data_IF_999720217190
#
_entry.id   IF_999720217190
#
_cell.length_a   1.000
_cell.length_b   1.000
_cell.length_c   1.000
_cell.angle_alpha   90.00
_cell.angle_beta   90.00
_cell.angle_gamma   90.00
#
_symmetry.space_group_name_H-M   'P 1'
#
loop_
_entity.id
_entity.type
_entity.pdbx_description
1 polymer ?
#
# COMPACT_ATOMS: atom_id res chain seq x y z
N UNK A 1 -17.51 10.42 -15.71
CA UNK A 1 -16.45 10.36 -16.81
C UNK A 1 -15.89 9.15 -15.57
N UNK A 2 -16.23 8.03 -15.42
CA UNK A 2 -15.85 6.86 -14.91
C UNK A 2 -14.75 6.57 -14.82
N UNK A 3 -13.27 7.12 -13.92
CA UNK A 3 -12.34 6.14 -14.29
C UNK A 3 -12.19 4.79 -13.98
N UNK A 4 -11.66 4.18 -15.16
CA UNK A 4 -11.40 2.91 -15.13
C UNK A 4 -10.65 2.34 -14.41
N UNK A 5 -11.07 2.10 -13.26
CA UNK A 5 -9.86 1.92 -12.14
C UNK A 5 -9.44 0.26 -12.61
N UNK A 6 -8.14 0.43 -12.87
CA UNK A 6 -7.42 -0.58 -13.22
C UNK A 6 -6.59 -0.95 -11.93
N UNK A 7 -7.19 -2.36 -11.28
CA UNK A 7 -6.76 -2.23 -10.09
C UNK A 7 -5.41 -3.04 -10.41
N UNK A 8 -4.39 -2.32 -9.65
CA UNK A 8 -2.75 -2.81 -10.02
C UNK A 8 -2.75 -4.22 -9.63
N UNK A 9 -2.41 -4.86 -10.43
CA UNK A 9 -1.80 -6.33 -10.03
C UNK A 9 -1.30 -6.63 -8.68
N UNK A 10 -1.60 -7.54 -7.59
CA UNK A 10 -1.11 -7.97 -6.27
C UNK A 10 -0.15 -7.59 -6.02
N UNK A 11 0.81 -7.50 -5.86
CA UNK A 11 2.02 -7.10 -5.09
C UNK A 11 3.06 -8.83 -4.83
N UNK A 12 2.73 -9.12 -5.73
CA UNK A 12 2.90 -10.97 -5.60
C UNK A 12 4.14 -11.51 -5.43
N UNK A 13 5.23 -10.86 -6.21
CA UNK A 13 6.44 -11.62 -5.76
C UNK A 13 8.15 -10.50 -6.23
N UNK A 14 7.79 -9.07 -6.64
CA UNK A 14 8.71 -7.95 -6.87
C UNK A 14 9.21 -7.53 -5.70
N UNK A 15 8.62 -7.48 -4.82
CA UNK A 15 8.56 -6.59 -3.12
C UNK A 15 9.54 -7.04 -2.54
N UNK A 16 10.44 -7.03 -2.55
CA UNK A 16 11.91 -7.64 -1.69
C UNK A 16 12.39 -6.94 -0.44
N UNK A 17 11.86 -5.24 -0.44
CA UNK A 17 12.39 -4.97 0.82
C UNK A 17 11.52 -3.52 1.35
N UNK A 18 11.75 -4.10 2.45
CA UNK A 18 11.00 -2.83 3.41
C UNK A 18 11.80 -1.51 4.04
N UNK A 19 11.01 -0.58 2.80
CA UNK A 19 11.85 0.96 2.65
C UNK A 19 11.23 1.75 3.95
N UNK A 20 10.37 1.77 4.50
CA UNK A 20 9.80 2.14 5.88
C UNK A 20 8.56 1.73 6.20
N UNK A 21 8.59 1.62 7.46
CA UNK A 21 7.52 1.39 8.25
C UNK A 21 6.81 2.92 8.96
N UNK A 22 5.51 3.42 9.15
CA UNK A 22 4.99 4.54 9.77
C UNK A 22 3.67 4.20 10.24
N UNK A 23 2.92 4.83 11.73
CA UNK A 23 1.63 4.47 12.18
C UNK A 23 1.14 6.37 10.52
N UNK A 24 0.26 5.50 10.20
CA UNK A 24 -0.86 6.80 9.58
C UNK A 24 -2.47 5.98 10.20
N UNK A 25 -2.81 7.30 10.62
CA UNK A 25 -4.82 7.47 11.27
C UNK A 25 -4.89 6.26 12.27
N UNK A 26 -3.99 5.90 12.97
CA UNK A 26 -4.73 4.89 13.56
C UNK A 26 -4.14 3.15 12.51
N UNK A 27 -3.82 3.26 11.86
CA UNK A 27 -3.11 1.69 10.67
C UNK A 27 -1.13 2.12 11.24
N UNK A 28 -0.95 0.56 10.53
CA UNK A 28 0.57 0.66 10.14
C UNK A 28 0.44 0.66 8.41
N UNK A 29 1.60 1.89 8.11
CA UNK A 29 1.43 1.90 6.55
C UNK A 29 2.92 1.37 6.73
N UNK A 30 3.24 0.32 5.97
CA UNK A 30 4.53 -0.22 4.94
C UNK A 30 4.64 0.03 3.64
N UNK A 31 5.99 1.07 3.45
CA UNK A 31 6.65 1.52 2.45
C UNK A 31 7.34 0.20 1.95
N UNK A 32 7.39 -0.49 1.09
CA UNK A 32 8.34 -1.64 0.32
C UNK A 32 8.67 -0.98 -1.19
N UNK A 33 9.63 -1.40 -1.67
CA UNK A 33 10.62 -1.58 -2.56
C UNK A 33 10.99 -3.38 -3.13
N UNK A 34 11.13 -3.18 -5.05
CA UNK A 34 12.16 -4.12 -5.47
C UNK A 34 13.38 -4.03 -4.72
N UNK A 35 14.18 -5.05 -5.72
CA UNK A 35 15.76 -5.22 -5.69
C UNK A 35 16.51 -4.16 -5.86
N UNK A 36 16.32 -3.25 -7.09
CA UNK A 36 16.82 -2.58 -8.17
C UNK A 36 15.93 -0.98 -7.91
N UNK A 37 14.89 -0.99 -6.98
CA UNK A 37 14.34 -0.07 -6.72
C UNK A 37 13.33 0.55 -6.93
N UNK A 38 13.01 0.31 -7.95
CA UNK A 38 12.18 0.90 -9.60
C UNK A 38 10.31 0.60 -9.12
N UNK A 39 10.38 0.01 -8.02
CA UNK A 39 8.97 -0.64 -7.87
C UNK A 39 8.36 -0.04 -6.60
N UNK A 40 7.46 0.97 -5.73
CA UNK A 40 7.52 1.61 -4.75
C UNK A 40 6.07 0.97 -5.11
N UNK A 41 5.90 0.21 -3.46
CA UNK A 41 4.33 0.12 -2.73
C UNK A 41 3.73 0.08 -1.48
N UNK A 42 3.05 1.01 -1.09
CA UNK A 42 2.52 1.09 -0.17
C UNK A 42 1.39 0.53 0.95
N UNK A 43 1.56 -0.53 1.81
CA UNK A 43 0.98 -1.67 2.20
C UNK A 43 0.41 -0.87 3.58
N UNK A 44 -1.03 -1.03 3.55
CA UNK A 44 -1.71 -0.43 4.70
C UNK A 44 -1.89 -1.83 5.87
N UNK A 45 -2.45 -1.80 7.25
CA UNK A 45 -2.28 -2.74 8.16
C UNK A 45 -3.65 -2.01 9.46
N UNK A 46 -3.95 -3.43 9.42
CA UNK A 46 -4.52 -2.27 10.99
C UNK A 46 -3.58 -2.57 12.01
N UNK A 47 -3.76 -2.16 13.57
CA UNK A 47 -3.25 -2.15 14.30
C UNK A 47 -2.75 -3.35 14.79
N UNK A 48 -3.58 -4.26 14.45
CA UNK A 48 -3.54 -5.84 15.04
C UNK A 48 -2.63 -6.59 13.84
N UNK A 49 -1.97 -5.90 12.96
CA UNK A 49 -1.59 -6.56 11.72
C UNK A 49 -2.03 -7.18 10.72
N UNK A 50 -3.49 -7.06 10.37
CA UNK A 50 -4.02 -7.33 9.46
C UNK A 50 -3.55 -6.74 8.38
N UNK A 51 -3.60 -7.58 7.06
CA UNK A 51 -3.57 -6.29 5.47
C UNK A 51 -4.83 -6.00 5.71
N UNK A 52 -5.12 -4.50 4.67
CA UNK A 52 -6.10 -4.03 4.49
C UNK A 52 -6.14 -3.97 2.69
N UNK A 53 -5.18 -3.59 2.15
CA UNK A 53 -4.95 -3.33 1.00
C UNK A 53 -3.29 -2.43 0.92
N UNK A 54 -2.93 -2.58 -0.76
CA UNK A 54 -1.70 -2.09 -1.02
C UNK A 54 -2.04 -0.80 -2.61
N UNK A 55 -1.06 -0.16 -2.94
CA UNK A 55 -1.25 0.49 -3.60
C UNK A 55 0.07 1.14 -4.11
N UNK A 56 0.49 1.32 -5.24
CA UNK A 56 1.91 1.75 -6.02
C UNK A 56 1.41 3.00 -6.34
N UNK A 57 0.31 3.78 -5.79
CA UNK A 57 -0.04 5.20 -6.07
C UNK A 57 0.08 5.88 -4.73
N UNK A 58 0.90 6.52 -3.66
CA UNK A 58 0.98 6.67 -2.49
C UNK A 58 -0.29 7.57 -2.27
N UNK A 59 -0.42 8.64 -3.62
CA UNK A 59 -1.75 10.05 -2.81
C UNK A 59 -3.30 8.93 -2.70
N UNK A 60 -3.26 7.53 -3.26
CA UNK A 60 -4.52 6.88 -3.06
C UNK A 60 -4.83 6.28 -1.73
N UNK A 61 -3.24 6.37 -0.76
CA UNK A 61 -3.63 6.00 0.47
C UNK A 61 -4.85 6.12 1.29
N UNK A 62 -5.08 7.56 1.32
CA UNK A 62 -5.86 8.35 1.55
C UNK A 62 -7.33 7.64 1.09
N UNK A 63 -7.80 7.11 0.35
CA UNK A 63 -8.84 6.42 -0.02
C UNK A 63 -9.13 5.28 0.31
N UNK A 64 -7.79 4.58 0.22
CA UNK A 64 -7.81 3.12 1.15
C UNK A 64 -8.35 3.00 2.67
N UNK A 65 -7.84 4.03 3.34
CA UNK A 65 -7.80 4.72 4.93
C UNK A 65 -9.45 5.18 4.79
N UNK A 66 -10.45 5.70 3.99
CA UNK A 66 -11.97 5.90 3.96
C UNK A 66 -12.34 4.91 3.68
N UNK A 67 -11.81 3.60 2.99
CA UNK A 67 -12.77 2.56 2.90
C UNK A 67 -12.79 1.76 3.60
N UNK A 68 -11.94 1.53 4.66
CA UNK A 68 -11.71 0.85 5.70
C UNK A 68 -11.89 0.80 7.17
N UNK A 69 -12.69 1.91 6.98
CA UNK A 69 -12.90 2.82 8.24
C UNK A 69 -14.11 2.45 8.90
#
# INVERSE_FOLDING_TARGET
MSANHIPAPPPELAQTRVVDVFPLHGFTCAHTSNDDGTAHWWHLFTTAGRSIGATNHPELIGSLLQQNR
#
